data_IF_680451931538
#
_entry.id   IF_680451931538
#
_cell.length_a   1.000
_cell.length_b   1.000
_cell.length_c   1.000
_cell.angle_alpha   90.00
_cell.angle_beta   90.00
_cell.angle_gamma   90.00
#
_symmetry.space_group_name_H-M   'P 1'
#
loop_
_entity.id
_entity.type
_entity.pdbx_description
1 polymer ?
#
# COMPACT_ATOMS: atom_id res chain seq x y z
N UNK A 1 7.57 -13.10 11.29
CA UNK A 1 6.37 -12.41 10.81
C UNK A 1 6.31 -10.67 11.77
N UNK A 2 6.12 -9.89 11.26
CA UNK A 2 5.70 -8.54 11.49
C UNK A 2 4.20 -8.61 11.75
N UNK A 3 3.72 -8.22 13.40
CA UNK A 3 2.20 -8.15 13.34
C UNK A 3 1.71 -6.61 12.36
N UNK A 4 0.65 -6.85 11.84
CA UNK A 4 -0.06 -6.24 11.16
C UNK A 4 -0.07 -4.07 11.89
N UNK A 5 0.51 -4.32 12.96
CA UNK A 5 0.32 -2.77 13.76
C UNK A 5 2.41 -2.04 13.01
N UNK A 6 3.24 -2.95 13.35
CA UNK A 6 4.00 -2.98 13.29
C UNK A 6 4.44 -2.99 11.82
N UNK A 7 4.34 -3.70 10.91
CA UNK A 7 4.15 -3.47 9.72
C UNK A 7 3.17 -1.94 8.95
N UNK A 8 2.40 -1.61 9.60
CA UNK A 8 1.90 -0.48 8.83
C UNK A 8 2.70 0.76 9.32
N UNK A 9 3.27 0.71 10.81
CA UNK A 9 4.40 1.80 11.39
C UNK A 9 5.27 1.76 9.87
N UNK A 10 6.24 0.68 9.79
CA UNK A 10 7.49 0.57 8.98
C UNK A 10 6.50 0.92 7.36
N UNK A 11 5.58 0.81 6.77
CA UNK A 11 5.13 1.20 5.76
C UNK A 11 4.93 3.23 5.82
N UNK A 12 4.21 2.96 6.72
CA UNK A 12 3.70 4.47 6.98
C UNK A 12 5.34 5.45 6.71
N UNK A 13 6.09 5.02 7.74
CA UNK A 13 7.69 6.36 7.89
C UNK A 13 8.17 6.34 6.58
N UNK A 14 8.55 4.85 5.75
CA UNK A 14 8.98 4.60 4.34
C UNK A 14 8.63 5.73 3.61
N UNK A 15 7.04 5.49 3.28
CA UNK A 15 6.48 6.20 2.29
C UNK A 15 6.33 7.94 2.62
N UNK A 16 6.23 8.29 4.10
CA UNK A 16 7.12 9.30 4.42
C UNK A 16 7.96 10.05 4.20
N UNK A 17 8.77 9.04 4.26
CA UNK A 17 10.63 9.50 3.85
C UNK A 17 10.57 9.49 2.47
N UNK A 18 9.78 9.46 1.36
CA UNK A 18 9.35 9.19 0.39
C UNK A 18 9.05 10.57 0.01
N UNK A 19 8.45 11.42 0.87
CA UNK A 19 7.78 12.48 0.39
C UNK A 19 6.32 12.27 0.21
N UNK A 20 5.52 11.40 0.55
CA UNK A 20 4.50 11.43 0.61
C UNK A 20 3.60 11.82 1.65
N UNK A 21 2.55 12.26 1.53
CA UNK A 21 1.46 12.40 2.25
C UNK A 21 0.52 11.71 2.44
N UNK A 22 0.71 10.77 3.79
CA UNK A 22 0.19 9.69 3.71
C UNK A 22 -0.85 10.06 4.99
N UNK A 23 -2.30 9.64 5.03
CA UNK A 23 -3.35 9.70 5.63
C UNK A 23 -3.72 8.09 6.28
N UNK A 24 -3.51 7.82 7.01
CA UNK A 24 -3.68 6.62 7.66
C UNK A 24 -5.50 6.33 7.66
N UNK A 25 -5.87 4.65 7.46
CA UNK A 25 -7.23 4.75 7.06
C UNK A 25 -8.28 5.21 5.95
N UNK A 26 -7.27 5.27 5.03
CA UNK A 26 -8.13 6.28 4.73
C UNK A 26 -8.96 5.61 3.52
N UNK A 27 -10.52 6.04 3.44
CA UNK A 27 -11.81 5.41 2.62
C UNK A 27 -11.47 5.47 1.31
N UNK A 28 -10.86 5.34 0.80
CA UNK A 28 -10.75 5.02 -1.20
C UNK A 28 -12.30 4.88 -1.69
N UNK A 29 -12.40 5.58 -2.26
CA UNK A 29 -13.93 5.48 -3.13
C UNK A 29 -13.83 6.09 -4.76
N UNK A 30 -13.68 5.13 -5.32
CA UNK A 30 -13.10 5.26 -6.77
C UNK A 30 -13.61 4.58 -7.74
N UNK A 31 -14.33 5.31 -9.16
CA UNK A 31 -15.04 3.99 -9.62
C UNK A 31 -15.93 3.19 -9.31
N UNK A 32 -16.88 3.57 -8.15
CA UNK A 32 -17.64 2.67 -7.98
C UNK A 32 -16.91 1.46 -6.47
N UNK A 33 -15.79 1.32 -6.72
CA UNK A 33 -14.66 0.71 -5.57
C UNK A 33 -14.92 1.39 -4.36
N UNK A 34 -15.08 0.99 -3.70
CA UNK A 34 -15.06 1.27 -1.89
C UNK A 34 -14.18 0.54 -0.75
N UNK A 35 -13.40 0.88 -0.50
CA UNK A 35 -12.66 0.26 0.15
C UNK A 35 -11.68 0.96 1.72
N UNK A 36 -11.16 0.45 2.54
CA UNK A 36 -10.33 0.90 3.45
C UNK A 36 -8.78 0.69 3.39
N UNK A 37 -8.06 1.61 2.64
CA UNK A 37 -6.53 1.62 2.97
C UNK A 37 -5.40 1.75 4.64
N UNK A 38 -4.77 0.99 4.70
CA UNK A 38 -4.29 1.32 5.75
C UNK A 38 -3.58 2.60 5.38
N UNK A 39 -3.23 3.16 4.26
CA UNK A 39 -2.22 4.32 4.24
C UNK A 39 -2.12 4.87 2.96
N UNK A 40 -2.98 5.86 2.83
CA UNK A 40 -2.87 6.72 1.17
C UNK A 40 -2.92 7.87 0.90
N UNK A 41 -2.00 8.58 0.39
CA UNK A 41 -1.47 10.08 -0.30
C UNK A 41 -2.57 10.61 -1.49
N UNK A 42 -4.12 11.11 -1.51
CA UNK A 42 -4.92 11.34 -2.40
C UNK A 42 -4.32 12.12 -3.42
N UNK A 43 -2.92 13.00 -3.16
CA UNK A 43 -2.91 13.68 -3.94
C UNK A 43 -2.03 13.46 -4.79
N UNK A 44 -1.02 12.07 -4.43
CA UNK A 44 -0.15 11.58 -4.94
C UNK A 44 -1.24 10.52 -6.14
N UNK A 45 -1.89 9.70 -5.65
CA UNK A 45 -2.93 8.78 -5.68
C UNK A 45 -2.19 7.26 -5.36
N UNK A 46 -1.05 7.26 -4.28
CA UNK A 46 -0.32 6.72 -3.95
C UNK A 46 -0.45 6.02 -2.63
N UNK A 47 -0.69 4.98 -2.45
CA UNK A 47 -0.62 4.15 -0.92
C UNK A 47 -0.07 2.59 -0.45
N UNK A 48 -0.48 2.21 0.47
CA UNK A 48 -0.01 0.99 0.61
C UNK A 48 -1.55 -0.15 2.13
N UNK A 49 -1.34 -1.06 1.64
CA UNK A 49 -2.17 -2.42 2.60
C UNK A 49 -1.27 -3.31 2.72
N UNK A 50 -1.06 -3.38 3.97
CA UNK A 50 -0.74 -4.90 4.91
C UNK A 50 -1.48 -5.60 5.20
N UNK A 51 -1.63 -6.56 4.30
CA UNK A 51 -2.23 -7.98 4.67
C UNK A 51 -2.70 -8.94 5.34
N UNK A 52 -3.41 -8.60 6.23
CA UNK A 52 -3.55 -10.15 6.76
C UNK A 52 -4.41 -11.52 6.57
N UNK A 53 -4.18 -12.50 7.16
CA UNK A 53 -4.87 -13.84 6.92
C UNK A 53 -6.56 -13.17 7.40
N UNK A 54 -6.34 -12.25 8.12
CA UNK A 54 -7.71 -12.07 9.29
C UNK A 54 -8.79 -11.30 8.08
N UNK A 55 -7.83 -10.06 6.86
CA UNK A 55 -8.79 -8.94 6.61
C UNK A 55 -9.19 -9.12 5.24
N UNK A 56 -9.29 -10.30 5.02
CA UNK A 56 -10.35 -11.02 3.82
C UNK A 56 -10.58 -10.25 2.55
N UNK A 57 -9.53 -9.15 2.00
CA UNK A 57 -9.46 -8.22 1.32
C UNK A 57 -9.06 -8.93 -0.13
N UNK A 58 -10.21 -8.84 -1.10
CA UNK A 58 -10.13 -9.54 -2.11
C UNK A 58 -9.86 -8.13 -3.18
N UNK A 59 -8.02 -8.24 -3.94
CA UNK A 59 -7.72 -7.16 -4.51
C UNK A 59 -7.83 -6.99 -5.38
N UNK A 60 -9.12 -7.84 -6.19
CA UNK A 60 -9.46 -7.97 -7.53
C UNK A 60 -9.85 -6.63 -8.09
N UNK A 61 -10.94 -5.49 -7.45
CA UNK A 61 -11.28 -4.03 -7.41
C UNK A 61 -10.62 -3.37 -7.87
N UNK A 62 -9.27 -3.57 -6.29
CA UNK A 62 -8.33 -2.80 -6.53
C UNK A 62 -7.31 -2.90 -7.26
N UNK A 63 -7.45 -4.03 -7.91
CA UNK A 63 -5.98 -4.41 -9.10
C UNK A 63 -6.55 -4.22 -10.72
N UNK A 64 -8.14 -3.74 -10.80
CA UNK A 64 -8.70 -2.89 -11.99
C UNK A 64 -8.31 -1.68 -11.60
N UNK A 65 -8.67 -0.98 -10.34
CA UNK A 65 -8.70 0.74 -10.65
C UNK A 65 -6.52 0.78 -10.93
N UNK A 66 -6.29 0.07 -10.12
CA UNK A 66 -4.34 0.11 -10.78
C UNK A 66 -3.94 0.04 -11.96
N UNK A 67 -4.22 -1.24 -12.69
CA UNK A 67 -4.57 -1.33 -14.38
C UNK A 67 -4.74 -0.23 -14.98
N UNK A 68 -6.09 1.16 -14.56
CA UNK A 68 -6.29 2.22 -15.34
C UNK A 68 -5.83 3.50 -14.91
N UNK A 69 -4.83 3.21 -13.98
CA UNK A 69 -3.62 3.53 -13.59
C UNK A 69 -4.83 4.77 -12.35
N UNK A 70 -5.79 4.95 -11.94
CA UNK A 70 -6.21 5.48 -11.44
C UNK A 70 -5.97 5.91 -10.30
N UNK A 71 -5.13 4.74 -9.55
CA UNK A 71 -4.23 4.70 -8.20
C UNK A 71 -3.11 3.71 -8.17
N UNK A 72 -2.34 3.79 -7.29
CA UNK A 72 -0.88 3.00 -7.01
C UNK A 72 -0.96 2.45 -5.78
N UNK A 73 -0.90 1.42 -5.39
CA UNK A 73 -1.45 0.80 -3.87
C UNK A 73 -0.03 -0.36 -4.04
N UNK A 74 0.65 0.12 -2.86
CA UNK A 74 1.86 -1.37 -3.01
C UNK A 74 0.76 -2.40 -1.10
N UNK A 75 0.42 -3.17 -2.43
CA UNK A 75 -0.04 -4.54 -1.39
C UNK A 75 1.19 -5.47 -0.97
N UNK A 76 0.78 -5.65 0.19
CA UNK A 76 2.03 -6.73 0.81
C UNK A 76 1.43 -7.96 2.17
N UNK A 77 1.94 -9.23 1.34
CA UNK A 77 1.17 -10.43 2.42
C UNK A 77 1.82 -10.25 3.95
N UNK A 78 1.77 -10.76 5.40
CA UNK A 78 1.98 -10.97 6.10
C UNK A 78 3.06 -12.49 5.78
N UNK A 79 2.85 -13.27 5.09
CA UNK A 79 3.32 -14.00 4.90
C UNK A 79 4.55 -14.38 3.40
N UNK A 80 4.45 -13.04 3.25
CA UNK A 80 5.04 -12.53 1.76
C UNK A 80 7.06 -11.95 2.25
N UNK A 81 6.65 -11.27 3.83
CA UNK A 81 7.70 -10.96 4.60
C UNK A 81 8.18 -11.40 5.77
N UNK A 82 9.23 -12.00 6.28
CA UNK A 82 9.72 -12.25 7.28
C UNK A 82 9.60 -11.06 8.09
N UNK A 83 10.49 -10.05 7.94
CA UNK A 83 11.27 -8.82 9.00
C UNK A 83 10.93 -7.64 8.19
N UNK A 84 11.10 -6.29 9.31
CA UNK A 84 11.01 -5.44 8.31
C UNK A 84 11.79 -4.83 7.43
N UNK A 85 13.52 -5.76 7.69
CA UNK A 85 14.33 -5.60 6.35
C UNK A 85 13.61 -5.77 4.89
N UNK A 86 12.91 -6.87 4.73
CA UNK A 86 12.23 -7.88 3.66
C UNK A 86 11.16 -6.59 3.11
N UNK A 87 10.16 -6.59 3.76
CA UNK A 87 9.41 -5.32 3.88
C UNK A 87 9.80 -3.93 3.16
N UNK A 88 10.76 -3.37 3.66
CA UNK A 88 11.10 -2.24 2.88
C UNK A 88 12.13 -2.17 1.76
N UNK A 89 12.55 -3.72 1.66
CA UNK A 89 13.37 -3.77 0.19
C UNK A 89 12.07 -4.13 -1.01
N UNK A 90 10.92 -4.80 -0.32
CA UNK A 90 9.48 -4.50 -1.45
C UNK A 90 9.38 -3.40 -1.84
N UNK A 91 8.86 -2.17 -0.40
CA UNK A 91 8.86 -1.00 -1.00
C UNK A 91 9.46 -0.34 -1.26
N UNK A 92 10.94 -0.24 -1.65
CA UNK A 92 11.78 0.64 -2.56
C UNK A 92 11.70 -0.17 -4.07
N UNK A 93 11.49 -1.34 -4.23
CA UNK A 93 11.03 -1.73 -5.61
C UNK A 93 9.66 -1.35 -6.04
N UNK A 94 8.86 -1.00 -5.19
CA UNK A 94 7.73 -0.47 -5.74
C UNK A 94 7.95 0.90 -6.32
N UNK A 95 8.75 1.89 -4.98
CA UNK A 95 9.34 3.07 -5.64
C UNK A 95 9.70 3.08 -6.82
N UNK A 96 10.79 1.98 -7.12
CA UNK A 96 11.27 2.26 -8.46
C UNK A 96 10.70 1.87 -9.53
N UNK A 97 9.41 1.25 -9.45
CA UNK A 97 8.62 1.00 -10.70
C UNK A 97 7.81 2.36 -10.67
N UNK A 98 7.26 2.64 -10.04
CA UNK A 98 6.07 3.89 -10.02
C UNK A 98 6.59 5.32 -10.61
N UNK A 99 8.34 5.08 -9.96
CA UNK A 99 9.04 6.65 -10.95
C UNK A 99 9.53 6.13 -12.24
N UNK A 100 9.51 4.80 -12.93
CA UNK A 100 9.64 4.62 -14.05
C UNK A 100 8.76 4.73 -15.14
N UNK A 101 7.55 4.31 -14.67
CA UNK A 101 6.42 4.25 -15.22
C UNK A 101 5.53 5.75 -15.09
N UNK A 102 6.03 6.57 -14.49
CA UNK A 102 5.60 7.84 -14.54
C UNK A 102 5.78 8.93 -15.74
#
# INVERSE_FOLDING_TARGET
MLSEMAGRIVLKEAFEAQGYEIVENYPLCLQGVEMQLDGYDPKARVGYEYLTEEDGLEPGPLDLLMNQNHCRVFLIDETEVADATEMLAAVFEFFRKIEVDG
#
